data_IF_752119006868
#
_entry.id   IF_752119006868
#
_cell.length_a   1.000
_cell.length_b   1.000
_cell.length_c   1.000
_cell.angle_alpha   90.00
_cell.angle_beta   90.00
_cell.angle_gamma   90.00
#
_symmetry.space_group_name_H-M   'P 1'
#
loop_
_entity.id
_entity.type
_entity.pdbx_description
1 polymer ?
#
# COMPACT_ATOMS: atom_id res chain seq x y z
N UNK A 1 -1.33 -11.04 9.41
CA UNK A 1 -2.79 -10.98 8.91
C UNK A 1 -2.58 -10.75 7.35
N UNK A 2 -3.90 -11.11 6.68
CA UNK A 2 -3.63 -11.30 5.26
C UNK A 2 -3.61 -9.79 4.05
N UNK A 3 -4.52 -9.30 5.04
CA UNK A 3 -4.07 -7.42 4.44
C UNK A 3 -3.03 -7.38 4.49
N UNK A 4 -1.83 -7.37 5.38
CA UNK A 4 -0.73 -6.82 5.69
C UNK A 4 0.55 -8.26 4.93
N UNK A 5 -0.02 -8.68 4.14
CA UNK A 5 0.92 -9.38 3.37
C UNK A 5 0.63 -9.50 2.06
N UNK A 6 -0.33 -9.25 1.57
CA UNK A 6 -0.92 -8.39 0.52
C UNK A 6 -0.16 -7.36 0.34
N UNK A 7 -0.73 -6.41 0.70
CA UNK A 7 -0.09 -5.28 0.89
C UNK A 7 1.92 -5.22 0.89
N UNK A 8 2.57 -5.73 1.60
CA UNK A 8 3.78 -5.85 1.32
C UNK A 8 4.26 -6.45 0.02
N UNK A 9 3.45 -7.47 -0.35
CA UNK A 9 4.02 -8.40 -1.69
C UNK A 9 3.71 -6.91 -2.84
N UNK A 10 2.79 -6.19 -2.69
CA UNK A 10 2.52 -5.07 -3.51
C UNK A 10 3.45 -4.70 -3.73
N UNK A 11 3.63 -3.70 -2.35
CA UNK A 11 4.82 -2.94 -2.23
C UNK A 11 6.21 -3.46 -2.92
N UNK A 12 6.64 -4.44 -2.86
CA UNK A 12 8.07 -5.29 -3.33
C UNK A 12 7.78 -5.41 -5.02
N UNK A 13 6.21 -5.73 -5.09
CA UNK A 13 6.04 -6.45 -6.60
C UNK A 13 6.41 -4.61 -7.64
N UNK A 14 5.64 -3.61 -6.97
CA UNK A 14 5.70 -2.43 -7.40
C UNK A 14 7.26 -1.00 -7.64
N UNK A 15 8.02 -2.08 -6.20
CA UNK A 15 9.28 -1.09 -6.19
C UNK A 15 10.38 -1.96 -7.60
N UNK A 16 10.09 -3.47 -7.76
CA UNK A 16 10.69 -4.17 -8.85
C UNK A 16 10.35 -3.68 -10.02
N UNK A 17 9.17 -3.07 -10.51
CA UNK A 17 8.42 -2.73 -11.68
C UNK A 17 8.94 -1.27 -11.93
N UNK A 18 9.13 -0.33 -10.98
CA UNK A 18 8.94 0.85 -10.80
C UNK A 18 10.63 1.28 -10.80
N UNK A 19 11.43 1.00 -9.57
CA UNK A 19 12.81 1.31 -9.94
C UNK A 19 13.59 0.00 -9.66
N UNK A 20 13.00 -0.92 -10.47
CA UNK A 20 13.78 -2.00 -10.72
C UNK A 20 14.99 -2.42 -9.49
N UNK A 21 14.30 -2.37 -8.42
CA UNK A 21 15.00 -3.07 -7.19
C UNK A 21 14.39 -4.25 -6.42
N UNK A 22 14.97 -5.47 -6.28
CA UNK A 22 14.35 -6.39 -5.44
C UNK A 22 14.29 -6.08 -3.74
N UNK A 23 13.37 -5.27 -3.16
CA UNK A 23 12.79 -5.16 -2.04
C UNK A 23 12.63 -6.49 -1.50
N UNK A 24 13.17 -5.99 0.30
CA UNK A 24 12.36 -7.38 0.81
C UNK A 24 11.83 -6.75 2.02
N UNK A 25 11.19 -7.45 2.81
CA UNK A 25 10.25 -7.04 4.00
C UNK A 25 10.76 -5.98 4.82
N UNK A 26 12.78 -6.07 4.76
CA UNK A 26 13.17 -5.53 5.93
C UNK A 26 12.85 -4.02 5.46
N UNK A 27 13.37 -3.21 4.07
CA UNK A 27 13.05 -2.39 3.55
C UNK A 27 11.82 -1.65 3.59
N UNK A 28 10.86 -1.96 3.96
CA UNK A 28 9.74 -1.45 4.10
C UNK A 28 9.13 -1.27 5.55
N UNK A 29 7.80 -0.33 5.65
CA UNK A 29 7.81 -0.52 7.17
C UNK A 29 6.39 0.75 7.09
N UNK A 30 5.26 -0.23 7.85
CA UNK A 30 3.80 0.44 7.49
C UNK A 30 4.01 1.28 8.62
N UNK A 31 3.75 2.96 8.27
CA UNK A 31 3.48 3.87 8.98
C UNK A 31 2.26 4.56 9.45
N UNK A 32 1.26 4.55 8.41
CA UNK A 32 -0.03 5.44 8.35
C UNK A 32 -0.43 4.20 7.88
N UNK A 33 -2.22 4.28 8.98
CA UNK A 33 -3.43 3.72 8.11
C UNK A 33 -4.34 4.26 8.04
N UNK A 34 -4.90 5.22 6.99
CA UNK A 34 -5.95 5.93 6.50
C UNK A 34 -7.46 5.47 6.45
N UNK A 35 -7.98 5.67 7.07
CA UNK A 35 -10.00 5.26 6.84
C UNK A 35 -10.00 6.57 5.47
N UNK A 36 -10.19 5.95 4.49
CA UNK A 36 -10.73 6.65 3.18
C UNK A 36 -12.59 6.79 3.17
N UNK A 37 -13.26 7.71 2.72
CA UNK A 37 -14.55 7.32 2.64
C UNK A 37 -14.71 7.60 0.94
N UNK A 38 -15.84 6.53 0.88
CA UNK A 38 -16.44 6.83 -0.20
C UNK A 38 -17.68 6.63 -0.24
N UNK A 39 -18.59 6.92 -1.40
CA UNK A 39 -20.11 7.21 -1.17
C UNK A 39 -20.41 6.05 -1.77
N UNK A 40 -19.66 5.43 -1.51
CA UNK A 40 -20.42 3.47 -2.02
C UNK A 40 -19.95 3.02 -0.70
N UNK A 41 -20.75 1.76 -0.21
CA UNK A 41 -20.68 0.81 1.18
C UNK A 41 -19.62 0.38 1.20
N UNK A 42 -18.72 0.32 0.20
CA UNK A 42 -17.12 -0.13 0.32
C UNK A 42 -16.19 0.34 1.24
N UNK A 43 -16.05 -0.87 2.21
CA UNK A 43 -14.24 0.14 3.10
C UNK A 43 -13.19 -0.04 2.03
N UNK A 44 -12.79 1.25 2.49
CA UNK A 44 -11.43 1.69 1.52
C UNK A 44 -10.39 2.03 2.31
N UNK A 45 -9.34 2.09 2.54
CA UNK A 45 -8.08 2.09 3.20
C UNK A 45 -6.85 2.27 2.83
N UNK A 46 -6.38 3.48 3.18
CA UNK A 46 -5.12 3.68 2.80
C UNK A 46 -3.91 3.43 3.48
N UNK A 47 -2.84 2.35 2.97
CA UNK A 47 -2.12 2.46 3.81
C UNK A 47 -0.37 2.79 3.06
N UNK A 48 0.12 3.71 3.85
CA UNK A 48 1.29 4.54 3.62
C UNK A 48 2.42 3.93 4.64
N UNK A 49 3.45 3.00 3.52
CA UNK A 49 4.93 2.82 3.89
C UNK A 49 6.19 3.50 3.72
N UNK A 50 6.80 3.56 4.58
CA UNK A 50 8.22 3.86 4.12
C UNK A 50 9.34 3.15 3.63
N UNK A 51 10.07 3.32 2.61
CA UNK A 51 10.65 2.60 2.05
C UNK A 51 12.24 2.98 1.91
N UNK A 52 13.28 2.16 2.12
CA UNK A 52 14.07 2.44 2.15
C UNK A 52 15.17 3.03 1.07
N UNK A 53 14.71 2.55 -0.26
CA UNK A 53 15.18 2.60 -1.71
C UNK A 53 14.53 4.36 -2.07
N UNK A 54 13.56 4.81 -0.79
CA UNK A 54 12.61 5.98 -1.86
C UNK A 54 11.91 6.69 -0.36
N UNK A 55 12.95 7.27 0.70
CA UNK A 55 12.42 7.43 1.95
C UNK A 55 11.70 9.16 1.89
N UNK A 56 12.20 9.89 0.61
CA UNK A 56 11.10 11.02 1.03
C UNK A 56 9.69 10.75 0.16
N UNK A 57 9.58 9.84 -0.80
CA UNK A 57 7.65 9.41 -1.49
C UNK A 57 7.43 8.76 -0.63
N UNK A 58 7.69 7.29 0.04
CA UNK A 58 7.73 6.19 0.27
C UNK A 58 6.47 5.47 -1.06
N UNK A 59 5.76 4.75 -0.33
CA UNK A 59 4.67 3.60 -0.80
C UNK A 59 3.24 4.28 -0.25
N UNK A 60 2.57 4.61 -1.19
CA UNK A 60 0.87 4.21 -0.72
C UNK A 60 -0.06 3.21 -1.73
N UNK A 61 -0.56 2.55 -0.53
CA UNK A 61 -1.43 1.97 -1.49
C UNK A 61 -2.84 2.06 -0.83
N UNK A 62 -4.02 1.42 -2.07
CA UNK A 62 -5.29 1.60 -1.31
C UNK A 62 -5.80 0.18 -1.34
N UNK A 63 -6.55 -0.17 -0.27
CA UNK A 63 -6.89 -1.31 -0.01
C UNK A 63 -8.83 -1.42 -0.14
N UNK A 64 -9.62 -2.04 -0.56
CA UNK A 64 -10.91 -2.09 -0.85
C UNK A 64 -11.56 -3.83 -0.11
N UNK A 65 -12.02 -3.50 0.63
CA UNK A 65 -12.99 -4.32 1.66
C UNK A 65 -14.11 -5.03 1.08
N UNK A 66 -14.49 -5.99 0.57
CA UNK A 66 -15.55 -6.23 0.21
C UNK A 66 -16.18 -7.71 0.42
N UNK A 67 -16.93 -8.30 1.27
CA UNK A 67 -17.27 -9.35 1.38
C UNK A 67 -16.52 -10.41 2.51
N UNK A 68 -15.38 -9.99 2.99
CA UNK A 68 -14.00 -10.49 3.88
C UNK A 68 -13.29 -10.62 2.93
N UNK A 69 -12.88 -9.92 1.61
CA UNK A 69 -12.26 -10.16 0.65
C UNK A 69 -11.19 -8.68 0.38
N UNK A 70 -10.08 -8.63 0.30
CA UNK A 70 -8.98 -7.50 -0.04
C UNK A 70 -8.35 -7.49 -1.30
N UNK A 71 -8.46 -6.20 -1.61
CA UNK A 71 -8.21 -6.29 -3.19
C UNK A 71 -7.61 -4.85 -3.13
N UNK A 72 -6.45 -4.89 -3.83
CA UNK A 72 -5.75 -3.70 -3.81
C UNK A 72 -6.10 -3.19 -4.92
N UNK A 73 -6.48 -1.56 -4.75
CA UNK A 73 -6.83 -0.81 -5.76
C UNK A 73 -5.91 -0.05 -6.16
N UNK A 74 -4.65 0.88 -5.68
CA UNK A 74 -4.35 1.33 -5.99
C UNK A 74 -2.31 1.11 -5.52
N UNK A 75 -1.52 1.56 -6.19
CA UNK A 75 -0.78 1.33 -5.72
C UNK A 75 0.73 2.48 -6.37
N UNK A 76 1.35 3.50 -5.70
CA UNK A 76 2.13 4.45 -5.98
C UNK A 76 2.76 5.01 -4.78
N UNK A 77 3.46 6.34 -4.73
CA UNK A 77 4.06 6.95 -4.32
C UNK A 77 2.97 7.34 -2.99
N UNK A 78 3.87 7.60 -1.49
CA UNK A 78 3.14 8.00 -0.36
C UNK A 78 1.72 8.84 -0.80
N UNK A 79 1.75 9.39 -1.51
CA UNK A 79 0.11 10.76 -1.83
C UNK A 79 -0.94 9.38 -1.75
N UNK A 80 -0.70 8.17 -2.93
CA UNK A 80 -1.78 7.63 -3.23
C UNK A 80 -2.89 6.81 -1.83
N UNK A 81 -2.33 6.79 -0.77
CA UNK A 81 -2.77 6.15 0.84
C UNK A 81 -3.68 7.25 1.04
N UNK A 82 -3.79 8.67 0.79
CA UNK A 82 -5.05 9.69 1.17
C UNK A 82 -5.14 10.61 0.23
N UNK A 83 -4.58 10.64 -1.03
CA UNK A 83 -5.52 11.35 -2.02
C UNK A 83 -6.15 10.03 -2.75
#
# INVERSE_FOLDING_TARGET
>A
SEWYSLACSAVIAWAKDTYKIEACMQDIELTHIFVLFEQNAEELFGLEFRVEFDIEHGCGIKIRINDGKYDIVEVGTGDVAFC
#
